data_IF_547425030710
#
_entry.id   IF_547425030710
#
_cell.length_a   1.000
_cell.length_b   1.000
_cell.length_c   1.000
_cell.angle_alpha   90.00
_cell.angle_beta   90.00
_cell.angle_gamma   90.00
#
_symmetry.space_group_name_H-M   'P 1'
#
loop_
_entity.id
_entity.type
_entity.pdbx_description
1 polymer ?
#
# COMPACT_ATOMS: atom_id res chain seq x y z
N UNK A 1 4.83 4.11 -12.00
CA UNK A 1 4.80 3.06 -10.99
C UNK A 1 5.78 2.98 -10.50
N UNK A 2 6.02 2.96 -9.36
CA UNK A 2 7.52 2.96 -8.63
C UNK A 2 6.80 2.15 -7.32
N UNK A 3 8.07 0.59 -7.31
CA UNK A 3 7.93 -0.40 -6.39
C UNK A 3 9.10 -0.94 -6.03
N UNK A 4 9.30 -1.40 -4.98
CA UNK A 4 10.50 -1.87 -4.29
C UNK A 4 10.59 -3.30 -3.70
N UNK A 5 11.41 -4.25 -2.84
CA UNK A 5 11.81 -5.27 -1.60
C UNK A 5 11.04 -4.56 -1.00
N UNK A 6 10.50 -5.63 0.11
CA UNK A 6 10.60 -5.00 1.78
C UNK A 6 12.21 -4.73 2.37
N UNK A 7 12.76 -3.82 3.10
CA UNK A 7 13.89 -3.68 3.11
C UNK A 7 13.45 -3.63 4.85
N UNK A 8 13.20 -4.47 5.52
CA UNK A 8 13.33 -4.85 6.63
C UNK A 8 14.16 -4.40 7.33
N UNK A 9 15.68 -4.25 6.89
CA UNK A 9 16.98 -4.27 7.33
C UNK A 9 17.33 -2.90 7.33
N UNK A 10 16.53 -2.08 7.39
CA UNK A 10 16.14 -0.58 7.32
C UNK A 10 15.46 0.04 8.63
N UNK A 11 15.61 0.29 9.28
CA UNK A 11 15.03 1.02 10.91
C UNK A 11 13.89 1.83 10.35
N UNK A 12 13.43 1.94 8.86
CA UNK A 12 12.52 2.98 8.33
C UNK A 12 11.40 2.15 7.33
N UNK A 13 12.20 0.99 6.91
CA UNK A 13 11.28 -0.18 6.14
C UNK A 13 11.60 0.21 4.48
N UNK A 14 12.64 1.16 4.55
CA UNK A 14 12.83 1.85 3.03
C UNK A 14 11.59 2.88 2.74
N UNK A 15 10.88 3.46 3.42
CA UNK A 15 9.75 4.86 3.65
C UNK A 15 10.51 5.64 2.69
N UNK A 16 12.27 5.91 3.42
CA UNK A 16 12.68 7.65 2.84
C UNK A 16 12.90 7.51 1.22
N UNK A 17 13.34 6.54 0.89
CA UNK A 17 14.00 6.13 -0.40
C UNK A 17 13.00 6.20 -1.54
N UNK A 18 11.44 5.77 -1.05
CA UNK A 18 10.02 6.22 -1.68
C UNK A 18 9.93 7.53 -1.85
N UNK A 19 10.27 8.28 -0.63
CA UNK A 19 9.62 10.06 -0.06
C UNK A 19 10.75 10.38 -1.45
N UNK A 20 11.96 9.98 -1.44
CA UNK A 20 12.99 10.76 -2.30
C UNK A 20 12.87 10.27 -3.89
N UNK A 21 12.73 9.42 -4.18
CA UNK A 21 12.24 8.92 -5.58
C UNK A 21 11.03 9.73 -6.24
N UNK A 22 10.20 10.07 -5.36
CA UNK A 22 8.53 10.86 -5.48
C UNK A 22 9.71 12.58 -5.93
N UNK A 23 9.88 12.57 -5.00
CA UNK A 23 10.39 14.47 -4.84
C UNK A 23 11.76 14.58 -5.97
N UNK A 24 12.40 13.71 -6.44
CA UNK A 24 13.17 13.44 -7.71
C UNK A 24 12.49 13.35 -8.85
N UNK A 25 11.75 12.36 -9.21
CA UNK A 25 10.83 12.65 -10.16
C UNK A 25 10.10 13.79 -10.47
N UNK A 26 9.61 14.33 -9.40
CA UNK A 26 8.44 15.52 -9.39
C UNK A 26 9.59 16.52 -9.83
N UNK A 27 10.57 17.10 -9.46
CA UNK A 27 11.95 17.94 -9.62
C UNK A 27 12.34 17.86 -11.09
N UNK A 28 12.20 16.56 -11.60
CA UNK A 28 12.78 16.32 -13.40
C UNK A 28 11.82 16.24 -14.18
N UNK A 29 10.22 15.85 -13.61
CA UNK A 29 9.36 16.15 -14.80
C UNK A 29 7.98 16.81 -14.26
N UNK A 30 8.01 17.21 -13.13
CA UNK A 30 7.32 18.68 -12.87
C UNK A 30 5.65 17.27 -12.35
N UNK A 31 4.68 18.55 -12.40
CA UNK A 31 3.23 17.50 -11.87
C UNK A 31 2.53 17.24 -12.80
N UNK A 32 2.84 17.28 -13.99
CA UNK A 32 2.39 16.60 -14.62
C UNK A 32 2.22 14.58 -14.95
N UNK A 33 3.23 14.58 -14.30
CA UNK A 33 4.17 13.02 -14.26
C UNK A 33 3.44 12.43 -13.20
N UNK A 34 2.37 11.49 -13.29
CA UNK A 34 1.38 11.41 -12.04
C UNK A 34 2.47 9.70 -11.36
N UNK A 35 2.41 10.08 -10.09
CA UNK A 35 3.15 8.95 -9.59
C UNK A 35 2.41 7.90 -8.09
N UNK A 36 2.67 6.79 -8.88
CA UNK A 36 1.80 6.11 -8.41
C UNK A 36 2.95 4.94 -7.66
N UNK A 37 3.12 4.92 -6.17
CA UNK A 37 3.93 3.86 -5.40
C UNK A 37 3.34 2.76 -4.93
N UNK A 38 3.72 1.30 -5.20
CA UNK A 38 3.33 0.27 -4.23
C UNK A 38 4.79 -0.08 -3.37
N UNK A 39 4.23 0.49 -2.09
CA UNK A 39 4.75 -0.19 -0.92
C UNK A 39 4.83 -1.16 0.03
N UNK A 40 5.54 -1.69 0.34
CA UNK A 40 5.00 -2.75 1.68
C UNK A 40 4.42 -2.39 2.91
N UNK A 41 4.10 -3.19 3.78
CA UNK A 41 3.09 -2.89 4.89
C UNK A 41 4.14 -2.07 6.30
N UNK A 42 5.29 -1.70 5.55
CA UNK A 42 6.07 -1.23 6.85
C UNK A 42 6.40 -1.58 8.63
N UNK A 43 5.90 -2.67 8.44
CA UNK A 43 5.40 -3.68 9.58
C UNK A 43 4.15 -2.34 10.45
N UNK A 44 3.26 -1.78 9.63
CA UNK A 44 2.37 -1.10 10.51
C UNK A 44 3.08 0.20 10.97
N UNK A 45 4.41 0.98 10.72
CA UNK A 45 5.24 1.99 11.00
C UNK A 45 4.24 3.12 10.52
N UNK A 46 3.54 3.74 11.20
CA UNK A 46 2.92 4.87 10.84
C UNK A 46 4.23 6.34 11.05
N UNK A 47 5.36 6.19 11.24
CA UNK A 47 6.43 7.40 11.07
C UNK A 47 6.84 6.66 9.62
N UNK A 48 6.74 5.56 8.87
CA UNK A 48 7.40 5.31 7.59
C UNK A 48 5.92 5.68 6.55
N UNK A 49 5.07 5.05 7.01
CA UNK A 49 4.07 5.54 6.11
C UNK A 49 3.62 7.10 5.85
N UNK A 50 3.54 8.15 6.80
CA UNK A 50 3.86 9.65 6.47
C UNK A 50 4.84 9.73 6.02
N UNK A 51 6.02 9.42 5.93
CA UNK A 51 7.32 10.02 5.43
C UNK A 51 6.81 9.99 3.87
N UNK A 52 6.12 8.34 3.17
CA UNK A 52 6.21 8.16 1.96
C UNK A 52 4.44 9.14 1.52
N UNK A 53 3.88 9.33 2.92
CA UNK A 53 2.80 10.28 2.29
C UNK A 53 2.88 11.85 1.91
N UNK A 54 4.12 12.37 2.93
CA UNK A 54 4.42 13.79 2.77
C UNK A 54 5.08 13.80 1.44
N UNK A 55 5.65 13.10 0.99
CA UNK A 55 6.15 13.45 -0.35
C UNK A 55 5.29 13.17 -1.36
N UNK A 56 3.47 13.46 -1.69
CA UNK A 56 2.73 13.51 -2.13
C UNK A 56 2.55 12.52 -3.70
N UNK A 57 2.46 11.38 -3.23
CA UNK A 57 2.24 10.15 -4.50
C UNK A 57 0.62 10.58 -4.95
N UNK A 58 0.32 10.56 -6.57
CA UNK A 58 -0.66 10.98 -6.69
C UNK A 58 -1.86 9.18 -6.54
N UNK A 59 -1.01 8.37 -6.43
CA UNK A 59 -1.75 7.42 -5.80
C UNK A 59 -0.88 6.29 -5.00
N UNK A 60 -1.13 6.27 -2.80
CA UNK A 60 -0.47 4.99 -3.09
C UNK A 60 -1.10 3.92 -2.94
N UNK A 61 -0.22 2.78 -3.60
CA UNK A 61 -1.30 0.95 -3.39
C UNK A 61 0.02 0.56 -2.19
N UNK A 62 -0.57 -0.33 -2.06
CA UNK A 62 -0.75 -1.20 -1.17
C UNK A 62 -1.78 -2.94 -1.26
N UNK A 63 -1.20 -3.85 -1.61
CA UNK A 63 -1.75 -4.81 -1.96
C UNK A 63 -2.04 -6.04 -0.84
N UNK A 64 -3.02 -6.11 -0.52
CA UNK A 64 -3.25 -7.51 -0.11
C UNK A 64 -2.95 -8.81 -0.56
N UNK A 65 -3.16 -8.46 -1.72
CA UNK A 65 -2.61 -10.05 -2.92
C UNK A 65 -4.01 -11.28 -2.69
N UNK A 66 -4.35 -11.26 -1.30
CA UNK A 66 -4.98 -12.58 -1.47
C UNK A 66 -6.68 -12.29 -0.10
N UNK A 67 -7.27 -13.49 -0.09
CA UNK A 67 -8.26 -13.17 0.87
C UNK A 67 -7.82 -13.52 2.38
N UNK A 68 -8.50 -13.20 3.69
CA UNK A 68 -7.75 -13.21 4.77
C UNK A 68 -7.43 -14.88 5.61
N UNK A 69 -8.40 -15.82 4.93
CA UNK A 69 -7.92 -17.03 5.17
C UNK A 69 -6.36 -17.56 4.45
N UNK A 70 -6.01 -17.24 3.44
CA UNK A 70 -5.08 -17.92 2.79
C UNK A 70 -3.99 -16.81 3.06
N UNK A 71 -4.09 -15.93 3.35
CA UNK A 71 -3.00 -14.69 3.89
C UNK A 71 -1.71 -14.93 4.92
N UNK A 72 -1.58 -16.25 6.11
CA UNK A 72 -0.84 -16.91 6.29
C UNK A 72 -0.06 -17.62 5.29
N UNK A 73 -0.43 -18.16 4.51
CA UNK A 73 0.13 -19.18 3.51
C UNK A 73 0.67 -18.42 2.39
N UNK A 74 0.03 -17.42 1.61
CA UNK A 74 1.17 -16.72 0.72
C UNK A 74 1.93 -15.40 1.00
N UNK A 75 1.25 -15.02 2.30
CA UNK A 75 2.26 -14.07 2.69
C UNK A 75 2.44 -14.12 4.48
N UNK A 76 3.63 -15.10 4.69
CA UNK A 76 3.83 -15.30 6.40
C UNK A 76 4.42 -14.15 6.99
N UNK A 77 4.91 -13.41 6.65
CA UNK A 77 5.29 -12.20 7.35
C UNK A 77 4.65 -10.72 7.01
N UNK A 78 3.64 -11.08 6.46
CA UNK A 78 2.75 -9.59 6.39
C UNK A 78 1.36 -9.79 7.49
N UNK A 79 0.51 -9.16 7.82
CA UNK A 79 -0.76 -9.32 8.40
C UNK A 79 -2.21 -8.96 7.52
N UNK A 80 -3.22 -9.37 7.51
CA UNK A 80 -4.70 -9.14 6.38
C UNK A 80 -4.78 -7.60 6.72
N UNK A 81 -5.09 -7.61 8.38
CA UNK A 81 -5.79 -6.17 9.37
C UNK A 81 -4.88 -4.79 9.61
N UNK A 82 -3.32 -5.37 9.54
CA UNK A 82 -2.37 -4.38 8.88
C UNK A 82 -2.05 -3.70 7.94
N UNK A 83 -2.31 -4.69 7.03
CA UNK A 83 -2.40 -4.38 5.61
C UNK A 83 -4.14 -3.12 5.40
N UNK A 84 -4.61 -3.65 5.98
CA UNK A 84 -5.98 -2.38 5.60
C UNK A 84 -6.30 -1.31 6.57
N UNK A 85 -5.42 -1.61 7.68
CA UNK A 85 -5.53 0.04 8.68
C UNK A 85 -4.11 0.53 7.99
N UNK A 86 -2.90 -0.03 7.06
CA UNK A 86 -2.32 1.28 6.55
C UNK A 86 -2.87 1.65 5.35
N UNK A 87 -4.01 1.28 4.76
CA UNK A 87 -4.96 2.03 3.62
C UNK A 87 -5.45 2.84 4.38
N UNK A 88 -6.33 2.78 5.44
CA UNK A 88 -7.16 3.75 5.98
C UNK A 88 -6.18 4.65 6.74
N UNK A 89 -5.16 4.23 7.62
CA UNK A 89 -4.27 5.29 8.07
C UNK A 89 -3.55 6.40 7.22
N UNK A 90 -3.58 5.56 5.64
CA UNK A 90 -2.85 7.07 4.35
C UNK A 90 -4.39 7.39 4.38
N UNK A 91 -5.63 7.12 4.32
CA UNK A 91 -6.95 8.20 4.36
C UNK A 91 -7.19 9.12 5.22
N UNK A 92 -6.76 8.71 6.85
CA UNK A 92 -6.62 9.96 7.99
C UNK A 92 -5.47 10.64 7.33
N UNK A 93 -4.35 10.39 7.17
CA UNK A 93 -3.18 11.36 6.92
C UNK A 93 -3.35 12.24 5.84
N UNK A 94 -3.85 11.95 4.41
CA UNK A 94 -4.24 12.60 3.67
C UNK A 94 -5.30 12.16 2.49
N UNK A 95 -6.70 12.76 2.43
CA UNK A 95 -8.04 11.63 2.36
C UNK A 95 -7.98 12.33 0.83
N UNK A 96 -6.95 13.30 0.49
CA UNK A 96 -7.01 13.72 -1.28
C UNK A 96 -5.95 12.42 -2.38
N UNK A 97 -5.33 11.41 -1.57
CA UNK A 97 -4.40 10.49 -1.89
C UNK A 97 -5.32 9.47 -2.67
N UNK A 98 -5.24 8.94 -3.71
CA UNK A 98 -5.67 8.33 -4.15
C UNK A 98 -5.11 6.61 -2.98
N UNK A 99 -5.69 6.12 -2.73
CA UNK A 99 -5.29 3.98 -1.89
C UNK A 99 -5.95 3.64 -3.45
N UNK A 100 -4.93 2.41 -3.30
CA UNK A 100 -5.11 1.31 -4.37
C UNK A 100 -4.78 0.18 -3.61
N UNK A 101 -5.66 -1.04 -4.10
CA UNK A 101 -5.17 -2.15 -3.36
C UNK A 101 -5.10 -3.37 -4.42
N UNK A 102 -4.99 -4.81 -4.55
CA UNK A 102 -4.60 -5.54 -5.55
C UNK A 102 -5.10 -7.17 -5.23
N UNK A 103 -5.75 -7.84 -5.79
CA UNK A 103 -5.85 -8.91 -5.45
C UNK A 103 -5.75 -10.16 -6.83
N UNK A 104 -4.65 -11.06 -6.05
CA UNK A 104 -4.16 -12.42 -7.11
C UNK A 104 -5.25 -13.53 -6.69
N UNK A 105 -6.12 -13.73 -7.84
CA UNK A 105 -7.34 -15.07 -8.17
C UNK A 105 -6.30 -16.19 -8.48
N UNK A 106 -7.04 -17.22 -8.11
CA UNK A 106 -6.74 -18.89 -8.53
C UNK A 106 -5.47 -19.45 -7.37
N UNK A 107 -5.64 -18.68 -6.15
CA UNK A 107 -5.02 -19.14 -5.14
C UNK A 107 -5.68 -20.41 -4.16
N UNK A 108 -7.30 -20.27 -4.54
CA UNK A 108 -7.43 -21.10 -4.14
C UNK A 108 -9.10 -20.63 -3.17
N UNK A 109 -8.77 -19.37 -3.17
CA UNK A 109 -10.04 -18.55 -2.84
C UNK A 109 -11.48 -18.70 -3.44
N UNK A 110 -12.35 -18.81 -2.76
CA UNK A 110 -13.68 -19.08 -3.45
C UNK A 110 -14.59 -17.31 -3.45
N UNK A 111 -15.50 -17.42 -4.34
CA UNK A 111 -15.92 -16.15 -5.42
C UNK A 111 -16.46 -15.25 -4.28
N UNK A 112 -17.07 -15.77 -3.05
CA UNK A 112 -17.38 -14.90 -2.00
C UNK A 112 -16.70 -14.44 -1.25
N UNK A 113 -15.39 -15.35 -0.70
CA UNK A 113 -14.34 -15.17 -0.34
C UNK A 113 -13.53 -14.03 -0.83
N UNK A 114 -13.67 -13.27 -2.08
CA UNK A 114 -13.30 -12.16 -2.86
C UNK A 114 -14.12 -11.25 -2.57
N UNK A 115 -15.92 -11.41 -2.62
CA UNK A 115 -16.13 -10.23 -2.08
C UNK A 115 -16.24 -10.04 -1.01
N UNK A 116 -16.13 -10.37 -0.21
CA UNK A 116 -16.02 -10.23 1.58
C UNK A 116 -14.71 -9.25 1.43
N UNK A 117 -12.97 -9.99 0.85
CA UNK A 117 -11.99 -9.02 0.76
C UNK A 117 -12.24 -7.80 0.04
N UNK A 118 -12.80 -7.44 -0.86
CA UNK A 118 -13.51 -6.54 -1.90
C UNK A 118 -14.14 -5.39 -0.73
N UNK A 119 -15.21 -6.15 -0.32
CA UNK A 119 -16.07 -5.17 1.30
C UNK A 119 -14.84 -4.29 2.14
N UNK A 120 -14.24 -5.34 2.59
CA UNK A 120 -13.36 -4.82 3.72
C UNK A 120 -12.18 -4.10 3.33
N UNK A 121 -11.85 -3.71 1.84
CA UNK A 121 -10.96 -2.93 1.11
C UNK A 121 -11.99 -1.34 0.92
N UNK A 122 -13.69 -1.55 0.54
CA UNK A 122 -14.28 -0.51 0.68
C UNK A 122 -14.45 -0.01 1.94
N UNK A 123 -14.68 -0.70 3.40
CA UNK A 123 -14.48 -0.30 4.42
C UNK A 123 -13.40 0.69 4.81
N UNK A 124 -12.32 0.21 4.61
CA UNK A 124 -11.02 1.60 4.47
C UNK A 124 -11.14 2.19 3.51
N UNK A 125 -11.98 2.77 2.75
CA UNK A 125 -11.83 3.72 1.49
C UNK A 125 -10.91 3.75 0.43
N UNK A 126 -10.45 2.22 0.32
CA UNK A 126 -9.96 1.85 -1.09
C UNK A 126 -10.77 2.52 -2.38
N UNK A 127 -9.70 3.11 -3.04
CA UNK A 127 -10.71 3.75 -4.26
C UNK A 127 -10.31 2.99 -5.95
N UNK A 128 -9.24 2.34 -5.64
CA UNK A 128 -8.65 1.53 -6.93
C UNK A 128 -8.66 0.32 -6.64
#
# INVERSE_FOLDING_TARGET
>A
MITSVTRDDLPNGGAEQFAQTIREIRKANGEETRVEVLIPDFKGSLLSLKKVMEAKPDVLNHNLETISHLYPQVRPQADYERSLELLERSKELDSSIYTKSGLMVGLGESFIEVIETMEDLREVECNI
#
